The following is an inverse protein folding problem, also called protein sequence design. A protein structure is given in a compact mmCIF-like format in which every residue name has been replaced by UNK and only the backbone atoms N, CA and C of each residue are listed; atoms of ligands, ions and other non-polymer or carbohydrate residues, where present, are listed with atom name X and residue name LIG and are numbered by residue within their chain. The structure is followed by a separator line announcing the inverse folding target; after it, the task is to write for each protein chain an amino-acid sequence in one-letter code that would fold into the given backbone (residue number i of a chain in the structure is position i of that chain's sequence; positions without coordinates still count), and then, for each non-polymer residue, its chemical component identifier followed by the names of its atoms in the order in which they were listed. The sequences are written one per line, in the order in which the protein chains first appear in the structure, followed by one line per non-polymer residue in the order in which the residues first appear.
data_IF_713381758571
#
_entry.id   IF_713381758571
#
_cell.length_a   1.000
_cell.length_b   1.000
_cell.length_c   1.000
_cell.angle_alpha   90.00
_cell.angle_beta   90.00
_cell.angle_gamma   90.00
#
_symmetry.space_group_name_H-M   'P 1'
#
loop_
_entity.id
_entity.type
_entity.pdbx_description
1 polymer ?
#
# COMPACT_ATOMS: atom_id res chain seq x y z
N UNK A 1 -33.61 0.74 28.01
CA UNK A 1 -32.51 1.43 28.53
C UNK A 1 -32.01 2.54 27.38
N UNK A 2 -31.88 3.74 27.54
CA UNK A 2 -31.42 4.86 26.76
C UNK A 2 -29.71 4.35 26.27
N UNK A 3 -29.81 4.38 24.83
CA UNK A 3 -28.30 3.86 24.61
C UNK A 3 -27.16 5.67 25.38
N UNK A 4 -26.76 5.25 26.40
CA UNK A 4 -26.18 6.53 26.93
C UNK A 4 -25.16 6.65 26.01
N UNK A 5 -24.75 8.22 25.30
CA UNK A 5 -23.62 8.63 24.12
C UNK A 5 -22.20 8.33 24.98
N UNK A 6 -21.91 7.48 24.32
CA UNK A 6 -20.35 6.96 24.71
C UNK A 6 -19.23 8.03 25.18
N UNK A 7 -18.41 8.52 26.21
CA UNK A 7 -17.97 9.04 26.49
C UNK A 7 -16.90 10.05 25.30
N UNK A 8 -16.93 9.31 24.09
CA UNK A 8 -15.71 10.13 22.82
C UNK A 8 -17.31 9.99 21.82
N UNK A 9 -16.92 11.23 21.37
CA UNK A 9 -18.18 11.87 20.24
C UNK A 9 -16.90 11.41 19.25
N UNK A 10 -16.80 10.24 18.91
CA UNK A 10 -16.19 9.39 17.46
C UNK A 10 -17.12 9.92 16.80
N UNK A 11 -17.30 11.39 16.09
CA UNK A 11 -18.09 11.72 15.39
C UNK A 11 -18.69 11.05 14.45
N UNK A 12 -20.23 10.91 14.71
CA UNK A 12 -20.99 9.53 14.02
C UNK A 12 -20.40 9.41 12.02
N UNK A 13 -20.37 8.28 11.95
CA UNK A 13 -20.00 8.13 10.58
C UNK A 13 -21.37 8.29 9.51
N UNK A 14 -20.34 9.48 8.84
CA UNK A 14 -21.51 9.86 7.69
C UNK A 14 -21.36 9.23 6.37
N UNK A 15 -22.21 8.72 6.44
CA UNK A 15 -21.91 7.93 4.76
C UNK A 15 -21.60 8.98 3.55
N UNK A 16 -20.99 8.79 2.83
CA UNK A 16 -20.77 9.51 1.50
C UNK A 16 -21.86 9.50 0.48
N UNK A 17 -22.05 10.87 0.31
CA UNK A 17 -23.37 10.91 -0.68
C UNK A 17 -22.98 10.67 -1.87
N UNK A 18 -23.05 9.59 -2.84
CA UNK A 18 -22.88 9.23 -4.19
C UNK A 18 -23.15 10.49 -4.77
N UNK A 19 -22.11 10.61 -6.04
CA UNK A 19 -22.61 11.86 -6.76
C UNK A 19 -21.79 13.12 -6.45
N UNK A 20 -21.78 13.25 -5.16
CA UNK A 20 -21.96 14.87 -4.48
C UNK A 20 -20.41 15.31 -4.48
N UNK A 21 -19.15 14.51 -4.42
CA UNK A 21 -17.84 14.86 -4.67
C UNK A 21 -17.38 15.49 -5.57
N UNK A 22 -16.44 16.68 -5.15
CA UNK A 22 -15.92 16.74 -6.64
C UNK A 22 -14.82 16.07 -7.27
N UNK A 23 -14.17 15.29 -7.04
CA UNK A 23 -13.57 13.71 -6.95
C UNK A 23 -14.97 12.77 -8.21
N UNK A 24 -15.48 12.98 -8.03
CA UNK A 24 -16.39 11.82 -8.51
C UNK A 24 -16.62 12.62 -9.75
N UNK A 25 -17.56 14.08 -9.88
CA UNK A 25 -17.94 14.48 -10.84
C UNK A 25 -16.74 14.82 -12.03
N UNK A 26 -15.56 15.13 -11.58
CA UNK A 26 -14.32 15.15 -12.44
C UNK A 26 -14.36 13.28 -13.12
N UNK A 27 -14.22 12.34 -12.19
CA UNK A 27 -14.28 11.21 -13.16
C UNK A 27 -15.11 10.57 -13.84
N UNK A 28 -16.77 10.57 -13.56
CA UNK A 28 -17.55 10.83 -14.24
C UNK A 28 -17.46 11.51 -15.24
N UNK A 29 -17.46 12.18 -15.33
CA UNK A 29 -17.70 13.64 -16.19
C UNK A 29 -16.35 13.11 -17.76
N UNK A 30 -15.03 12.87 -17.47
CA UNK A 30 -13.41 12.77 -17.77
C UNK A 30 -13.61 11.43 -18.34
N UNK A 31 -14.09 10.42 -17.99
CA UNK A 31 -13.24 9.12 -17.84
C UNK A 31 -13.10 8.71 -18.95
N UNK A 32 -14.21 8.39 -20.02
CA UNK A 32 -14.20 8.10 -21.79
C UNK A 32 -13.25 8.92 -22.26
N UNK A 33 -13.29 10.50 -22.47
CA UNK A 33 -12.12 11.15 -23.49
C UNK A 33 -11.22 10.75 -23.02
N UNK A 34 -10.48 10.36 -21.51
CA UNK A 34 -9.47 9.66 -21.13
C UNK A 34 -9.06 8.62 -21.49
N UNK A 35 -9.88 7.61 -21.80
CA UNK A 35 -9.77 6.55 -22.07
C UNK A 35 -9.50 6.49 -23.88
N UNK A 36 -10.37 7.17 -24.57
CA UNK A 36 -10.13 7.57 -25.50
C UNK A 36 -9.00 7.98 -26.42
N UNK A 37 -8.23 8.84 -25.29
CA UNK A 37 -7.12 9.52 -25.67
C UNK A 37 -6.08 9.06 -25.13
N UNK A 38 -5.62 7.82 -24.34
CA UNK A 38 -4.65 7.30 -23.50
C UNK A 38 -3.45 7.13 -24.29
N UNK A 39 -3.61 6.30 -25.04
CA UNK A 39 -3.02 6.07 -25.67
C UNK A 39 -1.92 6.52 -26.63
N UNK A 40 -2.28 7.53 -27.25
CA UNK A 40 -1.73 8.45 -27.81
C UNK A 40 -1.32 9.42 -27.37
N UNK A 41 -1.65 9.91 -26.07
CA UNK A 41 -0.88 11.32 -25.35
C UNK A 41 -0.44 10.84 -24.04
N UNK A 42 -0.97 9.89 -23.66
CA UNK A 42 -0.29 9.41 -21.61
C UNK A 42 0.35 8.27 -22.00
N UNK A 43 0.57 7.21 -22.39
CA UNK A 43 1.43 6.10 -22.51
C UNK A 43 2.48 6.22 -22.74
N UNK A 44 3.66 6.76 -23.64
CA UNK A 44 4.78 7.25 -23.40
C UNK A 44 5.27 7.45 -22.02
N UNK A 45 4.53 8.34 -21.17
CA UNK A 45 4.80 8.55 -19.85
C UNK A 45 4.70 7.71 -18.95
N UNK A 46 3.24 7.46 -18.80
CA UNK A 46 2.61 6.28 -17.68
C UNK A 46 2.18 5.00 -18.07
N UNK A 47 3.01 4.63 -19.06
CA UNK A 47 2.71 3.23 -19.73
C UNK A 47 1.90 2.84 -20.44
N UNK A 48 1.41 1.59 -20.80
CA UNK A 48 0.64 1.22 -21.59
C UNK A 48 -1.18 1.37 -20.77
N UNK A 49 -2.23 0.86 -21.20
CA UNK A 49 -3.69 1.30 -20.69
C UNK A 49 -3.56 -0.07 -20.35
N UNK A 50 -4.04 -0.02 -18.74
CA UNK A 50 -3.90 -1.46 -18.38
C UNK A 50 -5.44 -2.00 -18.19
N UNK A 51 -5.88 -3.05 -18.69
CA UNK A 51 -7.08 -3.90 -18.86
C UNK A 51 -8.26 -3.70 -17.74
N UNK A 52 -7.75 -4.01 -15.97
CA UNK A 52 -8.66 -3.77 -15.31
C UNK A 52 -9.06 -2.10 -14.87
N UNK A 53 -8.01 -1.21 -15.54
CA UNK A 53 -8.43 0.15 -15.23
C UNK A 53 -9.81 0.65 -15.28
N UNK A 54 -10.46 0.11 -16.46
CA UNK A 54 -12.07 0.93 -16.56
C UNK A 54 -13.06 -0.20 -15.45
N UNK A 55 -12.72 -1.62 -14.86
CA UNK A 55 -13.61 -2.11 -14.42
C UNK A 55 -13.52 -1.34 -12.91
N UNK A 56 -12.10 -0.36 -12.63
CA UNK A 56 -11.90 0.00 -10.89
C UNK A 56 -12.89 0.79 -11.04
N UNK A 57 -12.78 1.83 -12.28
CA UNK A 57 -13.49 3.42 -12.57
C UNK A 57 -14.81 3.05 -12.30
N UNK A 58 -15.39 2.17 -13.53
CA UNK A 58 -17.26 1.81 -13.40
C UNK A 58 -17.37 1.67 -11.82
N UNK A 59 -16.25 0.57 -11.26
CA UNK A 59 -16.73 0.21 -10.20
C UNK A 59 -16.75 0.96 -9.17
N UNK A 60 -15.91 2.07 -9.43
CA UNK A 60 -16.13 3.13 -8.15
C UNK A 60 -17.13 4.13 -8.64
N UNK A 61 -17.62 4.08 -9.46
CA UNK A 61 -18.92 4.80 -10.16
C UNK A 61 -20.08 4.43 -9.29
N UNK A 62 -20.60 3.18 -9.47
CA UNK A 62 -21.30 2.35 -8.54
C UNK A 62 -21.50 2.76 -7.39
N UNK A 63 -20.23 3.03 -6.75
CA UNK A 63 -19.82 2.77 -5.26
C UNK A 63 -20.99 3.82 -4.66
N UNK A 64 -21.58 2.90 -3.59
CA UNK A 64 -22.11 3.79 -2.37
C UNK A 64 -23.37 4.21 -2.91
N UNK A 65 -24.04 3.84 -4.35
CA UNK A 65 -25.38 3.73 -5.00
C UNK A 65 -26.01 2.77 -4.40
N UNK A 66 -27.56 2.87 -3.90
CA UNK A 66 -28.56 2.39 -3.84
C UNK A 66 -29.34 1.68 -4.69
N UNK A 67 -29.15 2.04 -6.32
CA UNK A 67 -29.25 1.01 -7.18
C UNK A 67 -28.28 -0.30 -7.37
N UNK A 68 -27.17 -0.29 -7.21
CA UNK A 68 -26.42 -1.09 -7.16
C UNK A 68 -25.81 -2.29 -6.57
N UNK A 69 -27.44 -2.13 -5.38
CA UNK A 69 -27.26 -2.99 -4.26
C UNK A 69 -27.14 -2.53 -3.24
N UNK A 70 -27.47 -3.24 -2.09
CA UNK A 70 -27.99 -2.58 -0.46
C UNK A 70 -27.70 -3.60 0.53
N UNK A 71 -27.30 -3.50 1.87
CA UNK A 71 -28.24 -4.51 2.84
C UNK A 71 -28.94 -3.42 4.24
N UNK A 72 -29.93 -3.75 3.92
CA UNK A 72 -31.05 -3.37 5.21
C UNK A 72 -30.14 -3.79 6.40
N UNK A 73 -29.72 -3.22 7.19
CA UNK A 73 -29.67 -3.22 8.50
C UNK A 73 -30.55 -2.64 9.51
N UNK A 74 -31.28 -3.45 10.67
CA UNK A 74 -31.99 -2.85 11.50
C UNK A 74 -31.00 -3.62 13.01
N UNK A 75 -31.31 -3.10 14.02
CA UNK A 75 -31.37 -3.18 15.43
C UNK A 75 -32.07 -3.71 16.00
N UNK A 76 -32.48 -4.89 16.71
CA UNK A 76 -33.09 -5.53 17.03
C UNK A 76 -33.80 -4.89 18.42
N UNK A 77 -32.70 -4.14 19.23
CA UNK A 77 -33.16 -3.11 20.95
C UNK A 77 -34.13 -2.37 20.04
N UNK A 78 -33.62 -1.43 19.46
CA UNK A 78 -34.37 0.40 19.40
C UNK A 78 -35.07 0.13 18.06
N UNK A 79 -35.09 -0.89 17.06
CA UNK A 79 -35.69 -0.91 15.86
C UNK A 79 -35.08 0.09 14.64
N UNK A 80 -34.11 0.91 14.92
CA UNK A 80 -33.75 1.67 14.05
C UNK A 80 -33.21 0.98 13.08
N UNK A 81 -33.58 1.62 11.16
CA UNK A 81 -33.06 0.90 10.27
C UNK A 81 -32.21 1.50 9.68
N UNK A 82 -31.71 0.83 8.46
CA UNK A 82 -31.08 2.23 7.19
C UNK A 82 -30.48 0.74 6.28
N UNK A 83 -30.72 1.71 4.93
CA UNK A 83 -29.61 1.19 3.77
C UNK A 83 -28.69 1.15 4.08
N UNK A 84 -27.59 0.78 3.51
CA UNK A 84 -26.33 0.46 3.12
C UNK A 84 -25.60 -0.12 2.03
N UNK A 85 -25.30 0.78 1.17
CA UNK A 85 -25.02 0.55 -0.07
C UNK A 85 -23.64 -0.11 -0.40
N UNK A 86 -23.94 -0.67 -1.19
CA UNK A 86 -22.82 -1.92 -1.25
C UNK A 86 -21.39 -0.96 -1.99
N UNK A 87 -20.10 -1.41 -0.89
CA UNK A 87 -18.96 -0.85 -1.58
C UNK A 87 -18.28 -1.35 -3.02
N UNK A 88 -17.58 -0.67 -3.24
CA UNK A 88 -16.88 -1.00 -4.71
C UNK A 88 -15.67 -2.12 -4.24
N UNK A 89 -14.81 -2.05 -2.95
CA UNK A 89 -14.00 -2.75 -2.22
C UNK A 89 -12.62 -2.45 -3.55
N UNK A 90 -12.73 -1.19 -3.74
CA UNK A 90 -11.17 -1.43 -4.65
C UNK A 90 -10.17 -0.68 -4.12
N UNK A 91 -8.70 -0.63 -4.40
CA UNK A 91 -7.78 -0.21 -3.24
C UNK A 91 -7.42 0.79 -4.26
N UNK A 92 -6.75 2.02 -3.32
CA UNK A 92 -6.65 3.61 -3.80
C UNK A 92 -7.54 4.49 -4.95
N UNK A 93 -7.85 3.93 -5.53
CA UNK A 93 -8.96 5.00 -6.66
C UNK A 93 -10.02 5.19 -5.68
N UNK A 94 -10.93 4.37 -5.01
CA UNK A 94 -11.96 4.66 -4.48
C UNK A 94 -11.50 5.43 -2.71
N UNK A 95 -11.51 6.95 -2.46
CA UNK A 95 -11.09 7.21 -1.48
C UNK A 95 -11.71 6.66 0.32
N UNK A 96 -13.07 6.25 -0.18
CA UNK A 96 -13.68 6.41 1.24
C UNK A 96 -13.78 4.61 1.47
N UNK A 97 -13.39 3.48 0.24
CA UNK A 97 -13.14 2.15 0.26
C UNK A 97 -11.71 2.01 0.56
N UNK A 98 -10.83 2.91 -0.03
CA UNK A 98 -9.06 2.55 0.25
C UNK A 98 -9.09 3.30 2.24
N UNK A 99 -9.98 4.41 3.01
CA UNK A 99 -9.51 4.44 3.70
C UNK A 99 -10.23 3.54 4.58
N UNK A 100 -11.40 3.19 4.49
CA UNK A 100 -11.87 1.86 5.38
C UNK A 100 -10.53 0.76 5.56
N UNK A 101 -10.17 0.05 4.22
CA UNK A 101 -9.02 -1.09 4.15
C UNK A 101 -8.22 -0.31 5.01
N UNK A 102 -7.48 1.43 4.85
CA UNK A 102 -6.29 1.04 5.85
C UNK A 102 -6.48 1.01 6.75
N UNK A 103 -7.63 1.60 7.56
CA UNK A 103 -8.40 1.80 9.40
C UNK A 103 -8.39 0.27 9.75
N UNK A 104 -9.08 -0.83 8.76
CA UNK A 104 -9.41 -2.23 9.17
C UNK A 104 -7.74 -3.24 9.36
N UNK A 105 -6.93 -2.42 8.30
CA UNK A 105 -5.36 -3.29 8.19
C UNK A 105 -4.81 -2.68 9.51
N UNK A 106 -4.51 -1.43 9.66
CA UNK A 106 -4.20 -1.49 10.44
C UNK A 106 -4.42 -1.64 12.42
N UNK A 107 -5.46 -1.31 12.85
CA UNK A 107 -6.72 -1.93 13.79
C UNK A 107 -5.82 -3.52 13.64
N UNK A 108 -6.49 -4.60 12.48
CA UNK A 108 -5.84 -5.80 12.03
C UNK A 108 -3.91 -6.28 12.91
N UNK A 109 -2.99 -5.20 12.42
CA UNK A 109 -2.08 -5.37 12.51
C UNK A 109 -1.59 -5.13 14.15
N UNK A 110 -2.40 -4.21 14.28
CA UNK A 110 -2.28 -3.71 16.18
C UNK A 110 -2.61 -5.22 17.05
N UNK A 111 -3.79 -5.33 16.69
CA UNK A 111 -4.37 -6.38 17.68
C UNK A 111 -3.71 -8.18 17.63
N UNK A 112 -3.33 -8.16 16.30
CA UNK A 112 -2.96 -10.07 15.71
C UNK A 112 -1.99 -10.00 15.48
N UNK A 113 -0.77 -8.39 14.81
CA UNK A 113 0.28 -9.13 14.41
C UNK A 113 1.46 -8.22 14.90
N UNK A 114 1.42 -7.43 15.65
CA UNK A 114 2.41 -6.64 16.11
C UNK A 114 2.59 -7.13 17.70
N UNK A 115 3.54 -7.53 17.93
CA UNK A 115 4.17 -7.95 19.56
C UNK A 115 4.44 -6.54 20.39
N UNK A 116 4.29 -6.27 21.52
CA UNK A 116 4.05 -5.37 22.24
C UNK A 116 6.30 -5.24 22.75
N UNK A 117 7.01 -4.78 20.98
CA UNK A 117 8.06 -4.57 21.25
C UNK A 117 8.40 -3.37 20.56
N UNK A 118 9.70 -2.72 20.38
CA UNK A 118 9.86 -1.46 19.65
C UNK A 118 9.65 -2.03 18.49
N UNK A 119 9.45 -1.04 17.28
CA UNK A 119 9.09 -1.14 15.82
C UNK A 119 9.94 0.04 15.20
N UNK A 120 10.03 0.48 14.00
CA UNK A 120 10.43 1.31 13.21
C UNK A 120 9.89 1.21 11.62
N UNK A 121 9.76 2.50 11.73
CA UNK A 121 9.41 2.79 10.13
C UNK A 121 10.73 2.91 9.27
N UNK A 122 10.68 2.02 8.08
CA UNK A 122 11.91 2.33 7.08
C UNK A 122 10.96 2.58 5.81
N UNK A 123 11.85 3.37 4.86
CA UNK A 123 11.15 3.85 3.71
C UNK A 123 12.01 3.79 2.45
N UNK A 124 12.18 2.34 1.17
CA UNK A 124 13.05 1.91 0.69
C UNK A 124 12.64 3.27 -0.55
N UNK A 125 13.40 3.37 -1.13
CA UNK A 125 12.70 4.18 -2.49
C UNK A 125 13.65 4.08 -3.84
N UNK A 126 12.94 3.27 -4.96
CA UNK A 126 13.32 3.21 -6.12
C UNK A 126 14.25 4.09 -6.53
N UNK A 127 15.02 4.39 -7.38
CA UNK A 127 16.10 5.46 -7.88
C UNK A 127 15.31 5.48 -9.09
N UNK A 128 15.14 6.79 -9.95
CA UNK A 128 14.31 7.51 -10.67
C UNK A 128 14.22 6.78 -12.36
N UNK A 129 15.38 6.21 -12.71
CA UNK A 129 15.82 5.38 -13.83
C UNK A 129 15.62 4.10 -13.48
N UNK A 130 15.21 3.55 -12.72
CA UNK A 130 14.87 2.01 -12.28
C UNK A 130 12.89 1.93 -12.31
N UNK A 131 12.53 3.49 -12.13
CA UNK A 131 11.25 3.11 -11.88
C UNK A 131 10.67 2.40 -13.19
N UNK A 132 10.46 2.79 -14.65
CA UNK A 132 10.05 2.56 -15.88
C UNK A 132 10.23 1.32 -15.40
N UNK A 133 11.30 0.41 -14.93
CA UNK A 133 10.66 -1.06 -15.25
C UNK A 133 9.52 -1.96 -14.68
N UNK A 134 9.39 -0.96 -13.23
CA UNK A 134 8.66 -1.28 -11.94
C UNK A 134 6.91 -0.59 -12.56
N UNK A 135 6.95 0.24 -13.34
CA UNK A 135 6.21 0.94 -14.05
C UNK A 135 5.11 0.05 -15.28
N UNK A 136 5.96 -0.64 -16.08
CA UNK A 136 6.08 -1.47 -17.35
C UNK A 136 5.65 -2.68 -16.80
N UNK A 137 6.04 -2.94 -15.86
CA UNK A 137 5.83 -4.78 -15.40
C UNK A 137 5.45 -4.16 -14.01
N UNK A 138 4.48 -4.06 -13.48
CA UNK A 138 3.88 -3.92 -11.80
C UNK A 138 3.99 -5.76 -10.95
N UNK A 139 4.11 -6.52 -12.12
CA UNK A 139 4.37 -7.77 -11.12
C UNK A 139 5.93 -7.41 -10.48
N UNK A 140 6.74 -6.84 -10.67
CA UNK A 140 7.94 -6.63 -10.19
C UNK A 140 8.02 -5.70 -8.77
N UNK A 141 6.71 -5.41 -8.56
CA UNK A 141 6.60 -4.75 -7.29
C UNK A 141 6.80 -5.49 -5.91
N UNK A 142 5.94 -6.96 -6.19
CA UNK A 142 5.84 -7.77 -4.80
C UNK A 142 7.84 -8.45 -5.09
N UNK A 143 8.28 -8.20 -5.92
CA UNK A 143 9.87 -8.95 -5.98
C UNK A 143 10.60 -7.69 -5.22
N UNK A 144 10.39 -6.51 -5.36
CA UNK A 144 10.58 -5.46 -4.73
C UNK A 144 10.79 -5.25 -2.93
N UNK A 145 9.57 -5.76 -3.04
CA UNK A 145 9.20 -6.00 -1.26
C UNK A 145 10.02 -7.01 -1.01
N UNK A 146 10.23 -7.75 -1.51
CA UNK A 146 11.23 -8.98 -1.24
C UNK A 146 12.93 -8.92 -1.15
N UNK A 147 12.94 -7.67 -1.82
CA UNK A 147 14.66 -7.50 -2.32
C UNK A 147 14.63 -6.70 -0.81
N UNK A 148 13.67 -6.16 -0.46
CA UNK A 148 13.59 -4.67 1.28
C UNK A 148 13.82 -5.66 2.37
N UNK A 149 12.50 -6.37 2.14
CA UNK A 149 12.69 -7.52 3.40
C UNK A 149 14.38 -8.03 3.23
N UNK A 150 14.98 -9.08 2.26
CA UNK A 150 15.89 -9.27 2.76
C UNK A 150 16.82 -8.73 3.01
N UNK A 151 17.55 -7.44 2.64
CA UNK A 151 18.82 -6.63 2.98
C UNK A 151 17.86 -6.03 4.62
N UNK A 152 16.21 -5.87 4.81
CA UNK A 152 16.32 -5.39 6.33
C UNK A 152 16.79 -6.42 7.39
N UNK A 153 16.08 -8.17 6.88
CA UNK A 153 16.59 -8.91 7.93
C UNK A 153 18.01 -9.24 8.10
N UNK A 154 18.72 -9.48 7.06
CA UNK A 154 19.93 -9.72 7.12
C UNK A 154 20.46 -8.91 8.04
N UNK A 155 19.88 -7.68 7.72
CA UNK A 155 20.68 -6.14 8.90
C UNK A 155 20.49 -6.54 9.90
N UNK A 156 19.37 -6.92 10.29
CA UNK A 156 18.82 -7.25 11.75
C UNK A 156 19.66 -8.52 12.30
N UNK A 157 19.18 -9.41 11.68
CA UNK A 157 19.89 -10.80 12.05
C UNK A 157 21.55 -10.75 12.77
N UNK A 158 22.21 -9.98 11.67
CA UNK A 158 23.84 -9.55 12.06
C UNK A 158 24.11 -8.76 13.21
N UNK A 159 22.93 -7.49 13.15
CA UNK A 159 23.37 -6.80 14.43
C UNK A 159 22.94 -7.41 15.93
N UNK A 160 21.95 -8.32 15.76
CA UNK A 160 21.27 -9.11 17.14
C UNK A 160 22.91 -9.93 17.41
N UNK A 161 23.67 -10.47 16.40
CA UNK A 161 24.31 -11.62 16.53
C UNK A 161 23.70 -12.76 17.50
N UNK A 162 22.93 -13.21 16.96
CA UNK A 162 22.80 -15.00 17.54
C UNK A 162 22.15 -15.40 16.10
N UNK A 163 22.35 -17.22 16.33
CA UNK A 163 22.22 -17.86 14.98
C UNK A 163 20.90 -18.35 14.93
N UNK A 164 19.63 -18.13 15.96
CA UNK A 164 18.28 -17.97 15.76
C UNK A 164 17.43 -16.98 15.88
N UNK A 165 18.28 -15.42 15.40
CA UNK A 165 17.96 -14.47 15.48
C UNK A 165 16.64 -14.17 14.68
N UNK A 166 15.51 -13.89 15.03
CA UNK A 166 14.05 -13.75 13.78
C UNK A 166 13.75 -12.22 14.08
N UNK A 167 13.67 -11.27 12.91
CA UNK A 167 12.83 -10.10 13.24
C UNK A 167 11.58 -10.29 12.30
N UNK A 168 10.76 -9.13 12.37
CA UNK A 168 9.55 -9.49 11.87
C UNK A 168 9.00 -8.16 11.34
N UNK A 169 8.29 -8.24 9.84
CA UNK A 169 8.34 -6.99 9.18
C UNK A 169 6.80 -7.24 8.36
N UNK A 170 6.06 -6.19 8.27
CA UNK A 170 5.36 -5.87 7.46
C UNK A 170 5.19 -4.75 6.57
N UNK A 171 5.24 -5.20 5.08
CA UNK A 171 5.95 -4.39 4.10
C UNK A 171 4.69 -4.00 3.29
N UNK A 172 4.63 -2.76 3.10
CA UNK A 172 3.18 -2.00 2.40
C UNK A 172 4.25 -1.38 0.65
N UNK A 173 3.72 -1.61 -0.49
CA UNK A 173 4.22 -0.74 -1.67
C UNK A 173 3.45 0.00 -1.74
N UNK A 174 3.63 1.83 -2.77
CA UNK A 174 3.51 2.73 -2.82
C UNK A 174 4.10 2.94 -3.92
N UNK A 175 3.28 3.54 -4.98
CA UNK A 175 3.66 3.91 -6.42
C UNK A 175 3.30 5.36 -6.98
N UNK A 176 3.39 6.00 -5.93
CA UNK A 176 3.34 7.21 -6.27
C UNK A 176 3.58 8.19 -4.85
N UNK A 177 3.70 9.46 -5.35
CA UNK A 177 4.02 10.42 -4.28
C UNK A 177 2.80 11.52 -4.71
N UNK A 178 3.13 12.32 -3.20
CA UNK A 178 1.78 13.17 -3.72
C UNK A 178 0.89 13.70 -4.38
N UNK A 179 1.90 14.11 -5.83
CA UNK A 179 1.61 14.45 -7.15
C UNK A 179 1.66 13.70 -7.85
N UNK A 180 1.58 12.65 -7.43
CA UNK A 180 0.26 11.27 -8.10
C UNK A 180 1.60 10.92 -9.19
N UNK A 181 2.75 11.15 -9.24
CA UNK A 181 4.09 10.94 -9.71
C UNK A 181 4.40 9.39 -9.65
N UNK A 182 4.69 8.57 -10.60
CA UNK A 182 5.42 7.48 -10.63
C UNK A 182 6.49 6.96 -9.35
N UNK A 183 6.46 6.82 -8.36
CA UNK A 183 7.48 6.06 -7.59
C UNK A 183 7.09 5.04 -6.83
N UNK A 184 7.94 3.84 -7.29
CA UNK A 184 7.41 2.63 -6.34
C UNK A 184 8.53 2.84 -5.40
N UNK A 185 8.43 3.00 -3.86
CA UNK A 185 8.52 2.63 -2.67
C UNK A 185 7.98 2.05 -1.95
N UNK A 186 8.57 1.56 -0.49
CA UNK A 186 7.99 0.76 0.12
C UNK A 186 8.62 1.14 1.63
N UNK A 187 7.11 1.24 2.52
CA UNK A 187 6.68 1.21 3.91
C UNK A 187 6.78 0.25 4.30
N UNK A 188 7.89 0.00 5.11
CA UNK A 188 8.39 -0.97 6.03
C UNK A 188 8.05 -1.23 7.10
N UNK A 189 7.43 -1.48 7.98
CA UNK A 189 6.61 -1.43 9.87
C UNK A 189 7.98 -2.67 10.25
N UNK A 190 9.05 -2.79 10.79
CA UNK A 190 9.68 -4.13 11.57
C UNK A 190 9.68 -3.93 12.68
N UNK A 191 10.55 -4.92 13.35
CA UNK A 191 10.84 -4.84 14.62
C UNK A 191 12.27 -3.72 14.82
N UNK A 192 12.42 -3.50 16.00
CA UNK A 192 13.63 -2.76 15.93
C UNK A 192 14.54 -3.31 16.75
N UNK A 193 14.32 -4.57 16.52
CA UNK A 193 15.30 -5.72 16.54
C UNK A 193 15.01 -7.38 16.59
N UNK A 194 15.11 -8.30 17.07
CA UNK A 194 14.75 -9.54 16.68
C UNK A 194 14.76 -10.54 18.16
N UNK A 195 14.07 -11.39 17.87
CA UNK A 195 13.31 -12.41 18.82
C UNK A 195 14.74 -13.24 18.91
N UNK A 196 14.80 -13.66 19.93
CA UNK A 196 16.29 -15.22 20.13
C UNK A 196 15.38 -16.47 21.28
N UNK A 197 16.39 -17.24 21.04
CA UNK A 197 16.17 -17.78 22.11
C UNK A 197 14.70 -18.41 22.82
N UNK A 198 13.86 -18.28 23.39
CA UNK A 198 12.61 -18.81 24.10
C UNK A 198 12.31 -17.45 24.06
N UNK A 199 11.96 -16.37 23.40
CA UNK A 199 11.32 -15.55 23.15
C UNK A 199 11.90 -14.07 23.71
N UNK A 200 12.81 -14.07 23.64
CA UNK A 200 13.99 -12.54 24.70
C UNK A 200 13.73 -11.94 23.27
N UNK A 201 14.03 -11.12 23.35
CA UNK A 201 14.30 -9.55 22.47
C UNK A 201 15.38 -8.55 22.29
N UNK A 202 16.31 -8.54 21.37
CA UNK A 202 17.27 -7.43 21.64
C UNK A 202 16.92 -6.51 20.13
N UNK A 203 17.19 -5.42 21.15
CA UNK A 203 16.88 -4.28 20.46
C UNK A 203 17.87 -3.96 19.44
N UNK A 204 18.38 -3.64 18.18
CA UNK A 204 19.11 -3.60 17.67
C UNK A 204 20.04 -2.01 17.67
N UNK A 205 21.25 -1.56 17.30
CA UNK A 205 22.04 -0.29 17.64
C UNK A 205 21.28 0.53 16.19
N UNK A 206 21.16 1.76 16.29
CA UNK A 206 20.48 2.70 15.41
C UNK A 206 20.98 2.59 14.58
N UNK A 207 19.92 2.30 13.09
CA UNK A 207 20.80 1.83 12.00
C UNK A 207 21.34 3.29 11.02
N UNK A 208 22.06 3.42 10.09
CA UNK A 208 22.61 4.68 9.29
C UNK A 208 21.84 4.11 8.10
N UNK A 209 20.92 4.77 7.00
CA UNK A 209 20.08 4.76 5.86
C UNK A 209 21.22 4.67 4.83
N UNK A 210 22.87 4.73 4.87
CA UNK A 210 24.34 4.30 3.90
C UNK A 210 24.49 2.67 3.74
N UNK A 211 23.78 2.50 5.17
CA UNK A 211 23.77 0.49 5.25
C UNK A 211 23.60 0.10 4.14
N UNK A 212 22.29 0.56 3.88
CA UNK A 212 21.37 -0.08 3.24
C UNK A 212 21.26 0.03 1.84
N UNK A 213 21.95 1.27 1.19
CA UNK A 213 21.87 1.88 0.17
C UNK A 213 22.85 0.99 -1.52
N UNK A 214 23.72 0.12 -0.59
CA UNK A 214 24.33 -0.86 -1.75
C UNK A 214 23.82 -2.11 -1.70
N UNK A 215 23.42 -2.78 -0.85
CA UNK A 215 22.93 -4.03 -0.57
C UNK A 215 21.68 -4.08 -1.55
N UNK A 216 20.71 -2.96 -0.67
CA UNK A 216 19.53 -2.70 -1.59
C UNK A 216 19.47 -2.65 -3.03
N UNK A 217 20.12 -1.74 -3.51
CA UNK A 217 20.64 -1.76 -4.90
C UNK A 217 21.38 -2.73 -5.46
N UNK A 218 21.72 -3.98 -4.73
CA UNK A 218 22.40 -4.76 -5.35
C UNK A 218 21.01 -5.49 -5.78
N UNK A 219 20.37 -5.97 -4.36
CA UNK A 219 19.36 -7.02 -4.76
C UNK A 219 18.12 -6.80 -5.34
N UNK A 220 18.07 -4.94 -6.09
CA UNK A 220 17.27 -4.46 -6.98
C UNK A 220 17.52 -4.75 -8.38
N UNK A 221 19.10 -4.65 -8.73
CA UNK A 221 19.88 -5.32 -9.71
C UNK A 221 19.78 -6.54 -10.33
N UNK A 222 19.97 -7.24 -9.10
CA UNK A 222 19.32 -9.14 -9.49
C UNK A 222 18.45 -9.23 -9.90
N UNK A 223 17.16 -8.74 -9.15
CA UNK A 223 15.97 -8.97 -10.27
C UNK A 223 15.75 -8.57 -11.17
N UNK A 224 16.17 -7.18 -11.61
CA UNK A 224 15.83 -6.76 -12.97
C UNK A 224 16.96 -7.43 -13.87
N UNK A 225 17.70 -8.15 -13.75
CA UNK A 225 18.44 -8.85 -14.46
C UNK A 225 18.17 -10.12 -14.54
N UNK A 226 17.76 -10.88 -13.72
CA UNK A 226 17.26 -11.54 -14.06
C UNK A 226 15.84 -12.08 -14.72
N UNK A 227 15.20 -10.48 -14.59
CA UNK A 227 14.20 -10.63 -15.41
C UNK A 227 14.08 -10.08 -17.01
N UNK A 228 15.21 -9.87 -17.20
CA UNK A 228 15.88 -9.35 -18.53
C UNK A 228 15.29 -7.85 -19.01
N UNK A 229 15.60 -7.15 -18.09
CA UNK A 229 15.05 -5.64 -17.49
C UNK A 229 16.57 -4.69 -17.96
N UNK A 230 17.53 -5.06 -17.48
CA UNK A 230 18.68 -4.42 -17.62
C UNK A 230 20.01 -5.75 -18.21
N UNK A 231 20.93 -5.11 -18.94
CA UNK A 231 22.50 -5.73 -19.12
C UNK A 231 23.33 -4.91 -18.26
N UNK A 232 24.25 -5.96 -18.28
CA UNK A 232 25.72 -5.61 -17.50
C UNK A 232 26.73 -4.05 -18.06
N UNK A 233 25.66 -3.20 -19.81
CA UNK A 233 26.16 -2.73 -19.68
C UNK A 233 25.55 -0.77 -18.95
N UNK A 234 24.88 -1.50 -18.57
CA UNK A 234 23.94 -0.25 -17.31
C UNK A 234 24.68 -0.18 -16.18
N UNK A 235 25.58 0.90 -16.73
CA UNK A 235 26.98 0.44 -15.19
C UNK A 235 26.42 1.35 -13.66
N UNK A 236 26.87 0.60 -12.82
CA UNK A 236 26.70 0.90 -11.42
C UNK A 236 26.93 2.28 -11.14
N UNK A 237 28.12 2.68 -11.93
CA UNK A 237 27.99 4.13 -11.45
C UNK A 237 27.70 5.25 -12.57
N UNK A 238 26.29 4.95 -13.51
CA UNK A 238 25.18 5.90 -13.50
C UNK A 238 23.72 6.13 -13.11
N UNK A 239 23.64 5.32 -12.57
CA UNK A 239 22.27 5.24 -11.51
C UNK A 239 22.16 5.36 -10.25
#
# INVERSE_FOLDING_TARGET
MNCEPHPYDFGVYQPRKHGKSGYFRCVETHFEDLEAVFDNRNACKYGFWRPYVVDVIYRYLNCGDLHFGFARVRCEDCGHGYLLAFSCKRRHFCPSCHQKRVVEFGEWLCTEVLKYVPHRQWVFSTPKRLRIYFMMNRKLLAKLSQCDWKVLNLYLMQAAAYDDAKAVATVAVQSFYDFQNFNPHLHVLATDGCFYGNGSFKVCPTPQAKDFEEPFRQEVFKILKAKGKITYVVSEKQI
#
